data_IF_564274234779
#
_entry.id   IF_564274234779
#
_cell.length_a   1.000
_cell.length_b   1.000
_cell.length_c   1.000
_cell.angle_alpha   90.00
_cell.angle_beta   90.00
_cell.angle_gamma   90.00
#
_symmetry.space_group_name_H-M   'P 1'
#
loop_
_entity.id
_entity.type
_entity.pdbx_description
1 polymer ?
#
# COMPACT_ATOMS: atom_id res chain seq x y z
N UNK A 1 9.33 29.74 11.88
CA UNK A 1 10.35 29.72 10.72
C UNK A 1 10.29 28.03 11.14
N UNK A 2 10.48 27.70 9.81
CA UNK A 2 10.33 26.03 9.40
C UNK A 2 12.17 25.75 9.52
N UNK A 3 12.95 25.95 10.56
CA UNK A 3 14.27 26.05 10.26
C UNK A 3 14.19 24.61 11.29
N UNK A 4 14.99 23.58 10.88
CA UNK A 4 15.38 22.38 11.36
C UNK A 4 16.10 22.25 12.35
N UNK A 5 16.46 22.50 13.88
CA UNK A 5 17.16 22.37 15.29
C UNK A 5 17.11 20.90 15.73
N UNK A 6 17.36 19.96 15.98
CA UNK A 6 17.14 18.66 15.87
C UNK A 6 16.37 17.98 14.92
N UNK A 7 17.45 16.53 14.96
CA UNK A 7 16.45 15.02 14.17
C UNK A 7 16.77 14.41 15.64
N UNK A 8 16.16 13.34 15.44
CA UNK A 8 16.05 12.25 16.14
C UNK A 8 15.29 10.86 15.85
N UNK A 9 16.22 9.68 15.88
CA UNK A 9 15.50 8.63 16.02
C UNK A 9 15.63 7.64 16.45
N UNK A 10 14.91 6.17 16.98
CA UNK A 10 14.70 5.34 17.17
C UNK A 10 14.46 4.29 16.96
N UNK A 11 14.76 3.16 17.46
CA UNK A 11 14.14 1.69 17.05
C UNK A 11 13.05 1.48 17.59
N UNK A 12 11.68 1.13 16.99
CA UNK A 12 10.31 0.82 18.11
C UNK A 12 10.06 -0.55 17.06
N UNK A 13 9.07 -1.14 17.81
CA UNK A 13 8.29 -2.41 17.10
C UNK A 13 7.58 -2.34 15.75
N UNK A 14 7.80 -2.96 14.90
CA UNK A 14 6.64 -2.93 13.87
C UNK A 14 5.27 -4.27 14.24
N UNK A 15 3.99 -4.33 13.39
CA UNK A 15 3.11 -4.85 13.74
C UNK A 15 3.00 -6.73 13.87
N UNK A 16 4.60 -7.17 13.86
CA UNK A 16 5.11 -8.38 13.40
C UNK A 16 5.77 -8.47 14.81
N UNK A 17 6.31 -7.87 15.59
CA UNK A 17 7.22 -7.46 16.45
C UNK A 17 8.89 -7.52 15.80
N UNK A 18 9.14 -7.03 14.74
CA UNK A 18 9.91 -6.86 14.49
C UNK A 18 10.34 -5.29 14.61
N UNK A 19 11.60 -5.33 14.72
CA UNK A 19 12.26 -3.31 14.82
C UNK A 19 12.17 -3.25 13.15
N UNK A 20 11.80 -1.75 13.33
CA UNK A 20 11.43 -0.53 12.55
C UNK A 20 12.18 0.57 12.99
N UNK A 21 12.11 1.59 12.38
CA UNK A 21 12.74 3.42 12.50
C UNK A 21 11.51 3.91 12.65
N UNK A 22 12.01 5.15 13.90
CA UNK A 22 10.82 5.76 13.73
C UNK A 22 11.61 7.62 14.21
N UNK A 23 11.44 8.26 13.37
CA UNK A 23 12.13 9.66 13.53
C UNK A 23 11.53 10.67 13.60
N UNK A 24 12.10 11.47 14.67
CA UNK A 24 11.54 13.03 14.70
C UNK A 24 12.19 14.38 14.58
N UNK A 25 11.29 14.91 13.84
CA UNK A 25 12.12 16.86 13.19
C UNK A 25 11.56 17.83 14.19
N UNK A 26 12.25 18.51 14.56
CA UNK A 26 12.26 19.66 15.84
C UNK A 26 12.13 21.18 15.23
N UNK A 27 11.69 21.80 14.68
CA UNK A 27 11.76 23.33 14.17
C UNK A 27 12.32 24.14 15.29
N UNK A 28 12.52 25.44 14.31
CA UNK A 28 13.52 26.12 15.27
C UNK A 28 11.83 27.22 16.49
N UNK A 29 10.56 26.87 15.93
CA UNK A 29 9.02 27.18 16.53
C UNK A 29 8.91 26.79 17.46
N UNK A 30 9.71 25.63 17.51
CA UNK A 30 8.90 24.24 18.49
C UNK A 30 8.47 23.59 18.45
N UNK A 31 7.15 23.31 17.06
CA UNK A 31 6.76 22.37 16.28
C UNK A 31 7.59 21.14 16.27
N UNK A 32 7.56 20.48 16.57
CA UNK A 32 7.82 18.55 16.65
C UNK A 32 6.76 17.76 15.36
N UNK A 33 7.32 17.15 14.72
CA UNK A 33 6.70 16.09 13.55
C UNK A 33 7.51 15.10 13.88
N UNK A 34 6.94 13.45 13.92
CA UNK A 34 7.17 12.14 14.16
C UNK A 34 6.51 11.63 12.96
N UNK A 35 7.42 9.99 12.55
CA UNK A 35 6.68 9.12 11.43
C UNK A 35 7.77 7.91 11.86
N UNK A 36 6.98 7.08 11.52
CA UNK A 36 7.55 5.37 11.71
C UNK A 36 7.48 5.19 9.96
N UNK A 37 8.51 3.98 10.18
CA UNK A 37 8.18 3.37 8.76
C UNK A 37 7.90 2.06 8.68
N UNK A 38 7.21 1.57 7.59
CA UNK A 38 6.58 0.66 6.87
C UNK A 38 8.00 -0.40 6.97
N UNK A 39 7.69 -1.69 7.43
CA UNK A 39 8.44 -2.56 6.75
C UNK A 39 7.99 -4.18 6.12
N UNK A 40 8.15 -4.02 4.71
CA UNK A 40 7.48 -5.67 3.80
C UNK A 40 8.08 -7.00 4.62
N UNK A 41 7.19 -7.78 4.16
CA UNK A 41 7.59 -9.41 4.13
C UNK A 41 8.18 -9.86 2.62
N UNK A 42 7.25 -9.71 1.96
CA UNK A 42 7.71 -10.16 0.66
C UNK A 42 8.39 -8.51 -0.13
N UNK A 43 9.39 -8.83 -1.12
CA UNK A 43 10.09 -7.21 -1.35
C UNK A 43 10.01 -7.69 -2.49
N UNK A 44 9.74 -6.64 -3.88
CA UNK A 44 9.98 -6.80 -5.01
C UNK A 44 11.74 -6.44 -4.77
N UNK A 45 12.15 -7.04 -6.02
CA UNK A 45 13.82 -7.26 -6.01
C UNK A 45 14.23 -5.65 -6.74
N UNK A 46 13.58 -5.16 -6.99
CA UNK A 46 13.74 -3.49 -7.23
C UNK A 46 13.97 -2.54 -6.21
N UNK A 47 13.29 -2.98 -5.10
CA UNK A 47 12.86 -1.98 -4.19
C UNK A 47 13.87 -1.08 -3.41
N UNK A 48 13.91 -0.33 -2.73
CA UNK A 48 14.88 0.63 -2.22
C UNK A 48 15.51 -0.26 -0.87
N UNK A 49 16.64 -0.06 -0.39
CA UNK A 49 16.78 -0.74 0.78
C UNK A 49 16.85 -0.67 2.38
N UNK A 50 15.82 -1.34 2.64
CA UNK A 50 15.57 -1.40 4.19
C UNK A 50 16.76 -1.62 4.69
N UNK A 51 17.93 -1.00 5.24
CA UNK A 51 18.91 -0.85 6.20
C UNK A 51 18.41 -2.09 7.33
N UNK A 52 19.17 -3.14 7.31
CA UNK A 52 18.94 -3.90 8.67
C UNK A 52 20.57 -4.27 9.19
N UNK A 53 20.43 -4.27 10.61
CA UNK A 53 21.71 -4.22 11.28
C UNK A 53 22.47 -5.72 10.76
N UNK A 54 22.18 -6.81 10.40
CA UNK A 54 22.48 -7.98 10.48
C UNK A 54 23.34 -8.86 11.27
N UNK A 55 23.32 -8.37 12.26
CA UNK A 55 23.62 -8.76 13.81
C UNK A 55 22.74 -9.91 14.44
N UNK A 56 23.49 -11.43 14.39
CA UNK A 56 21.81 -12.22 14.53
C UNK A 56 21.74 -12.63 15.93
N UNK A 57 22.98 -11.89 16.80
CA UNK A 57 22.47 -11.83 18.09
C UNK A 57 21.73 -10.87 18.85
N UNK A 58 21.15 -10.06 17.85
CA UNK A 58 20.20 -9.04 18.48
C UNK A 58 18.73 -8.91 17.48
N UNK A 59 17.80 -9.38 17.63
CA UNK A 59 16.32 -9.57 16.59
C UNK A 59 16.73 -10.31 16.01
N UNK A 60 17.17 -11.23 16.12
CA UNK A 60 18.12 -12.51 14.91
C UNK A 60 18.70 -11.82 13.45
N UNK A 61 19.30 -10.84 13.51
CA UNK A 61 19.47 -10.06 12.50
C UNK A 61 18.80 -8.68 12.25
N UNK A 62 17.64 -8.41 12.19
CA UNK A 62 16.50 -7.54 12.11
C UNK A 62 16.57 -6.47 12.63
N UNK A 63 17.59 -5.74 13.71
CA UNK A 63 17.99 -4.64 14.08
C UNK A 63 17.89 -3.60 13.25
N UNK A 64 17.45 -2.48 13.14
CA UNK A 64 17.73 -0.95 12.70
C UNK A 64 18.62 -0.08 13.32
N UNK A 65 19.68 -0.19 13.80
CA UNK A 65 20.74 0.45 15.01
C UNK A 65 21.23 1.64 13.73
N UNK A 66 21.93 0.68 12.81
CA UNK A 66 22.80 1.27 11.90
C UNK A 66 21.94 2.27 11.08
N UNK A 67 20.75 2.07 10.67
CA UNK A 67 19.72 3.29 10.19
C UNK A 67 19.42 4.27 11.10
N UNK A 68 19.31 4.37 12.14
CA UNK A 68 19.33 4.74 13.62
C UNK A 68 20.46 5.95 13.63
N UNK A 69 21.52 4.91 13.92
CA UNK A 69 22.51 5.65 13.53
C UNK A 69 22.74 6.77 12.74
N UNK A 70 22.35 6.31 11.21
CA UNK A 70 22.57 7.24 10.19
C UNK A 70 21.68 8.43 10.23
N UNK A 71 20.55 8.26 10.64
CA UNK A 71 19.97 9.41 11.21
C UNK A 71 20.40 10.54 12.31
N UNK A 72 20.75 10.02 13.34
CA UNK A 72 21.26 10.78 14.71
C UNK A 72 22.12 11.17 14.48
N UNK A 73 23.53 10.87 13.38
CA UNK A 73 24.53 11.75 12.81
C UNK A 73 24.59 12.08 11.71
N UNK A 74 25.22 11.40 10.52
CA UNK A 74 25.01 12.08 9.20
C UNK A 74 24.17 12.68 9.00
N UNK A 75 22.66 12.52 8.65
CA UNK A 75 21.95 13.08 8.36
C UNK A 75 21.22 14.54 9.33
N UNK A 76 21.47 13.81 10.22
CA UNK A 76 20.93 15.29 11.26
C UNK A 76 21.81 16.55 11.07
N UNK A 77 23.17 16.19 10.79
CA UNK A 77 23.83 17.21 10.62
C UNK A 77 24.01 17.60 9.47
N UNK A 78 23.40 16.73 8.32
CA UNK A 78 23.35 17.74 7.29
C UNK A 78 22.11 18.70 7.06
N UNK A 79 21.41 18.19 7.76
CA UNK A 79 20.33 18.93 7.55
C UNK A 79 19.72 20.00 9.14
N UNK A 80 20.53 20.18 9.66
CA UNK A 80 20.40 21.27 10.70
C UNK A 80 20.58 22.81 9.96
N UNK A 81 19.82 23.43 10.33
CA UNK A 81 19.51 24.66 9.85
C UNK A 81 18.84 25.06 8.37
N UNK A 82 18.15 23.10 7.48
CA UNK A 82 17.78 23.46 6.57
C UNK A 82 16.14 23.97 6.85
N UNK A 83 15.99 24.77 6.20
CA UNK A 83 13.90 25.26 5.94
C UNK A 83 13.39 23.70 5.42
N UNK A 84 12.42 23.18 6.69
CA UNK A 84 11.90 21.89 6.16
C UNK A 84 10.84 22.62 5.46
N UNK A 85 10.27 23.27 5.14
CA UNK A 85 9.29 23.68 4.22
C UNK A 85 9.60 23.56 2.27
N UNK A 86 10.72 23.39 2.74
CA UNK A 86 11.05 23.48 1.46
C UNK A 86 11.59 21.16 0.99
N UNK A 87 10.27 20.63 1.21
CA UNK A 87 10.64 19.23 1.00
C UNK A 87 11.40 19.00 0.22
N UNK A 88 11.03 19.30 -1.18
CA UNK A 88 11.84 18.74 -2.38
C UNK A 88 12.94 18.99 -1.96
N UNK A 89 13.70 20.18 -1.66
CA UNK A 89 14.91 20.06 -1.81
C UNK A 89 15.97 19.46 -0.44
N UNK A 90 14.85 19.12 0.87
CA UNK A 90 15.51 18.20 2.10
C UNK A 90 15.16 16.55 1.43
N UNK A 91 14.31 16.50 0.31
CA UNK A 91 14.43 14.99 -0.12
C UNK A 91 15.34 14.66 -0.90
N UNK A 92 15.90 15.58 -2.00
CA UNK A 92 17.09 15.94 -2.96
C UNK A 92 18.69 15.89 -1.77
N UNK A 93 18.39 16.26 -0.70
CA UNK A 93 19.88 16.43 -0.26
C UNK A 93 20.31 15.27 0.42
N UNK A 94 18.97 14.35 1.07
CA UNK A 94 18.67 12.66 1.48
C UNK A 94 18.79 12.16 0.31
N UNK A 95 19.05 12.00 -0.59
CA UNK A 95 19.34 11.20 -1.88
C UNK A 95 20.56 11.78 -1.96
N UNK A 96 20.80 12.82 -2.63
CA UNK A 96 22.22 12.92 -2.72
C UNK A 96 23.51 12.51 -1.75
N UNK A 97 22.97 12.96 -0.06
CA UNK A 97 24.08 11.98 0.45
C UNK A 97 23.86 11.01 0.56
N UNK A 98 22.85 9.75 0.18
CA UNK A 98 22.70 8.62 0.46
C UNK A 98 23.99 8.42 -1.11
N UNK A 99 23.87 8.77 -1.94
CA UNK A 99 24.39 8.47 -3.48
C UNK A 99 24.04 7.39 -4.27
N UNK A 100 23.38 6.15 -3.50
CA UNK A 100 23.44 5.25 -4.62
C UNK A 100 21.75 5.42 -4.97
N UNK A 101 21.66 4.25 -6.27
CA UNK A 101 20.79 4.22 -6.52
C UNK A 101 19.75 3.71 -5.62
N UNK A 102 19.53 2.83 -4.83
CA UNK A 102 18.54 1.93 -4.14
C UNK A 102 18.58 2.78 -2.77
N UNK A 103 19.49 3.68 -2.64
CA UNK A 103 19.82 4.26 -0.94
C UNK A 103 20.20 3.08 -0.15
N UNK A 104 21.24 2.60 -0.25
CA UNK A 104 21.46 1.11 -0.01
C UNK A 104 23.29 1.44 1.22
N UNK A 105 23.45 3.05 0.80
CA UNK A 105 24.41 3.33 1.76
C UNK A 105 23.91 4.15 3.24
N UNK A 106 22.68 4.27 3.13
CA UNK A 106 21.97 4.99 4.60
C UNK A 106 20.58 4.24 4.94
N UNK A 107 19.91 3.82 4.10
CA UNK A 107 18.82 3.14 4.20
C UNK A 107 17.53 3.66 3.66
N UNK A 108 16.68 3.32 3.19
CA UNK A 108 15.33 3.94 2.86
C UNK A 108 14.61 4.26 3.92
N UNK A 109 14.58 3.60 4.78
CA UNK A 109 14.16 3.45 6.13
C UNK A 109 14.62 4.78 6.91
N UNK A 110 16.21 5.23 6.96
CA UNK A 110 16.32 6.24 7.39
C UNK A 110 15.97 7.45 6.73
N UNK A 111 16.00 7.77 5.59
CA UNK A 111 16.04 8.69 4.66
C UNK A 111 14.01 8.76 4.65
N UNK A 112 13.43 7.65 4.41
CA UNK A 112 11.97 8.06 4.77
C UNK A 112 11.21 8.59 6.11
N UNK A 113 11.98 8.08 7.11
CA UNK A 113 11.57 8.59 8.39
C UNK A 113 11.73 9.88 8.58
N UNK A 114 13.18 10.36 8.18
CA UNK A 114 13.12 11.93 8.20
C UNK A 114 12.16 12.54 7.44
N UNK A 115 12.19 12.40 6.20
CA UNK A 115 11.34 13.11 5.01
C UNK A 115 9.87 12.98 5.71
N UNK A 116 9.12 11.82 6.02
CA UNK A 116 7.98 12.15 6.30
C UNK A 116 8.00 13.24 8.16
N UNK A 117 8.82 12.50 8.71
CA UNK A 117 8.71 13.44 10.18
C UNK A 117 8.80 15.33 9.84
N UNK A 118 9.60 15.34 8.76
CA UNK A 118 9.65 16.59 8.13
C UNK A 118 8.75 16.77 7.74
N UNK A 119 8.06 16.51 6.78
CA UNK A 119 6.29 16.99 6.96
C UNK A 119 5.18 17.34 8.01
N UNK A 120 5.39 16.34 8.37
CA UNK A 120 4.35 16.39 10.14
C UNK A 120 5.10 17.92 10.88
N UNK A 121 6.11 17.73 10.72
CA UNK A 121 6.69 18.83 11.44
C UNK A 121 6.31 20.56 11.29
N UNK A 122 5.99 20.62 9.20
CA UNK A 122 5.73 21.76 9.05
C UNK A 122 4.52 21.47 8.52
N UNK A 123 3.46 20.44 9.21
CA UNK A 123 2.20 20.58 8.65
C UNK A 123 1.95 21.52 10.41
N UNK A 124 2.47 21.35 11.63
CA UNK A 124 2.05 21.40 12.80
C UNK A 124 2.45 22.50 13.03
N UNK A 125 3.73 23.34 12.09
CA UNK A 125 4.38 24.84 12.52
C UNK A 125 3.43 25.47 11.78
N UNK A 126 2.65 25.14 10.63
CA UNK A 126 1.29 25.96 9.80
C UNK A 126 0.35 26.07 10.53
N UNK A 127 -0.32 24.96 11.50
CA UNK A 127 -1.81 24.69 12.02
C UNK A 127 -2.15 24.03 11.32
N UNK A 128 -1.27 23.23 10.31
CA UNK A 128 -2.27 22.64 9.33
C UNK A 128 -2.45 20.82 10.25
N UNK A 129 -3.77 20.41 9.80
CA UNK A 129 -3.72 18.90 9.73
C UNK A 129 -2.90 18.33 8.04
N UNK A 130 -2.44 16.97 8.38
CA UNK A 130 -1.05 16.64 7.38
C UNK A 130 -1.59 16.78 5.87
N UNK A 131 -2.92 15.83 5.95
CA UNK A 131 -3.15 16.11 4.41
C UNK A 131 -3.33 17.47 3.66
N UNK A 132 -3.80 18.15 4.75
CA UNK A 132 -3.96 19.49 3.98
C UNK A 132 -2.90 20.48 3.94
N UNK A 133 -1.68 19.89 4.55
CA UNK A 133 -0.35 20.45 4.14
C UNK A 133 0.11 19.44 2.95
N UNK A 134 -0.08 18.97 3.06
CA UNK A 134 0.20 17.94 1.42
C UNK A 134 -0.28 17.94 0.22
N UNK A 135 -1.76 18.65 0.82
CA UNK A 135 -2.79 18.95 -0.34
C UNK A 135 -2.01 20.27 -1.30
N UNK A 136 -1.43 20.85 -0.23
CA UNK A 136 -0.91 22.51 -0.64
C UNK A 136 0.39 22.17 -1.57
N UNK A 137 1.05 21.02 -1.20
CA UNK A 137 2.00 20.72 -2.13
C UNK A 137 1.86 19.97 -3.89
N UNK A 138 0.84 19.15 -3.69
CA UNK A 138 0.45 18.85 -4.58
C UNK A 138 -0.36 19.28 -5.73
N UNK A 139 -1.37 20.27 -5.35
CA UNK A 139 -2.54 20.88 -5.87
C UNK A 139 -4.07 20.31 -5.82
N UNK A 140 -3.87 18.95 -5.37
CA UNK A 140 -4.68 18.36 -5.58
C UNK A 140 -6.34 18.14 -4.66
N UNK A 141 -7.33 18.45 -5.08
CA UNK A 141 -8.69 18.67 -4.55
C UNK A 141 -8.71 17.64 -3.62
N UNK A 142 -8.76 17.36 -2.32
CA UNK A 142 -8.75 16.16 -1.57
C UNK A 142 -10.10 15.53 -1.33
N UNK A 143 -9.72 13.85 -1.44
CA UNK A 143 -10.64 13.18 -1.95
C UNK A 143 -10.92 12.11 -0.73
N UNK A 144 -11.78 11.76 -0.67
CA UNK A 144 -11.61 10.15 0.41
C UNK A 144 -11.43 8.54 -0.10
N UNK A 145 -10.40 8.27 -0.36
CA UNK A 145 -9.76 7.16 -1.38
C UNK A 145 -11.04 5.72 -1.06
N UNK A 146 -11.47 4.75 -2.00
CA UNK A 146 -12.29 3.57 -1.92
C UNK A 146 -11.04 2.75 -1.02
N UNK A 147 -11.60 2.09 0.14
CA UNK A 147 -10.50 1.20 0.62
C UNK A 147 -10.43 -0.27 -0.16
N UNK A 148 -9.82 -0.64 -0.15
CA UNK A 148 -9.37 -2.05 -0.99
C UNK A 148 -9.28 -2.54 0.46
N UNK A 149 -10.24 -3.64 1.02
CA UNK A 149 -10.34 -4.21 2.01
C UNK A 149 -10.00 -5.72 1.97
N UNK A 150 -8.24 -6.45 2.68
CA UNK A 150 -7.97 -7.71 2.32
C UNK A 150 -8.57 -8.08 3.75
N UNK A 151 -9.88 -9.03 3.30
CA UNK A 151 -10.80 -10.10 4.01
C UNK A 151 -10.15 -11.28 4.09
N UNK A 152 -9.52 -11.99 3.01
CA UNK A 152 -8.64 -13.27 2.93
C UNK A 152 -7.46 -13.25 2.56
N UNK A 153 -6.33 -13.87 3.32
CA UNK A 153 -5.86 -14.08 2.96
C UNK A 153 -4.96 -15.54 2.37
N UNK A 154 -4.25 -15.86 1.65
CA UNK A 154 -3.34 -17.22 1.15
C UNK A 154 -1.93 -16.19 0.87
N UNK A 155 -1.29 -17.18 0.02
CA UNK A 155 0.13 -17.03 -0.45
C UNK A 155 1.04 -16.61 1.05
N UNK A 156 1.92 -15.99 0.64
CA UNK A 156 3.03 -15.33 2.03
C UNK A 156 2.56 -14.79 3.11
N UNK A 157 1.25 -14.77 3.06
CA UNK A 157 0.62 -13.42 4.11
C UNK A 157 -0.50 -14.52 5.12
N UNK A 158 -0.52 -16.09 4.57
CA UNK A 158 -1.05 -17.25 5.54
C UNK A 158 -0.42 -18.30 5.50
N UNK A 159 -0.47 -19.27 6.40
CA UNK A 159 -0.22 -20.57 6.35
C UNK A 159 -1.11 -21.87 6.04
N UNK A 160 -1.90 -21.60 5.12
CA UNK A 160 -2.93 -22.41 4.33
C UNK A 160 -2.92 -22.72 3.16
N UNK A 161 -3.59 -23.17 2.07
CA UNK A 161 -3.51 -23.53 0.83
C UNK A 161 -4.10 -23.17 -0.43
N UNK A 162 -4.10 -21.51 -0.36
CA UNK A 162 -4.39 -20.79 -0.80
C UNK A 162 -3.54 -20.21 -1.65
N UNK A 163 -3.19 -20.27 -2.76
CA UNK A 163 -2.10 -19.42 -3.27
C UNK A 163 -2.26 -18.31 -3.83
N UNK A 164 -3.22 -17.72 -3.97
CA UNK A 164 -3.50 -16.27 -4.11
C UNK A 164 -3.22 -15.40 -2.97
N UNK A 165 -2.03 -14.21 -3.18
CA UNK A 165 -2.12 -13.72 -1.92
C UNK A 165 -3.18 -13.19 -1.06
N UNK A 166 -3.81 -12.24 -1.42
CA UNK A 166 -5.18 -11.37 -1.10
C UNK A 166 -6.57 -11.53 -1.70
N UNK A 167 -7.47 -11.54 -0.93
CA UNK A 167 -8.84 -11.45 -1.47
C UNK A 167 -9.44 -10.27 -1.02
N UNK A 168 -9.92 -9.22 -1.81
CA UNK A 168 -10.33 -8.12 -1.04
C UNK A 168 -11.73 -7.51 -1.29
N UNK A 169 -12.30 -7.17 -0.85
CA UNK A 169 -13.64 -6.36 -1.17
C UNK A 169 -13.54 -4.66 -0.87
N UNK A 170 -14.43 -4.30 -2.06
CA UNK A 170 -14.14 -2.73 -2.41
C UNK A 170 -15.14 -1.94 -2.59
N UNK A 171 -16.08 -1.59 -1.48
CA UNK A 171 -17.12 -1.07 -1.06
C UNK A 171 -17.27 0.67 -1.86
N UNK A 172 -17.57 0.12 -3.28
CA UNK A 172 -17.45 1.35 -4.03
C UNK A 172 -18.93 1.77 -4.76
N UNK A 173 -20.28 1.44 -4.41
CA UNK A 173 -21.69 1.69 -4.35
C UNK A 173 -22.14 3.05 -2.92
N UNK A 174 -21.52 3.41 -2.21
CA UNK A 174 -21.47 4.30 -1.22
C UNK A 174 -21.48 5.94 -1.53
N UNK A 175 -22.08 7.06 -0.67
CA UNK A 175 -21.95 8.55 -0.78
C UNK A 175 -21.15 8.72 0.16
N UNK A 176 -20.40 7.95 0.86
CA UNK A 176 -19.14 8.12 1.90
C UNK A 176 -18.65 7.71 2.51
N UNK A 177 -17.24 7.90 2.70
CA UNK A 177 -16.20 6.86 3.36
C UNK A 177 -17.11 6.08 4.57
N UNK A 178 -17.56 7.08 5.23
CA UNK A 178 -18.09 5.83 7.03
C UNK A 178 -19.04 4.57 6.55
N UNK A 179 -20.06 5.07 5.28
CA UNK A 179 -20.98 4.02 4.80
C UNK A 179 -20.27 3.14 4.20
N UNK A 180 -19.24 3.15 3.07
CA UNK A 180 -18.45 2.21 2.65
C UNK A 180 -17.05 1.18 3.94
N UNK A 181 -17.05 1.76 4.93
CA UNK A 181 -16.13 1.65 5.90
C UNK A 181 -17.29 0.92 6.61
N UNK A 182 -18.31 1.16 7.27
CA UNK A 182 -19.45 0.26 7.69
C UNK A 182 -19.76 -0.86 6.72
N UNK A 183 -20.30 -1.10 5.62
CA UNK A 183 -20.19 -1.98 5.10
C UNK A 183 -19.09 -3.19 4.88
N UNK A 184 -17.93 -2.85 4.97
CA UNK A 184 -16.76 -3.46 4.46
C UNK A 184 -16.66 -4.27 5.98
N UNK A 185 -17.24 -3.95 7.21
CA UNK A 185 -17.11 -4.33 8.46
C UNK A 185 -17.96 -5.13 9.04
N UNK A 186 -19.45 -4.98 8.51
CA UNK A 186 -20.92 -5.83 8.53
C UNK A 186 -20.16 -6.86 7.71
N UNK A 187 -19.58 -7.36 6.32
CA UNK A 187 -19.35 -8.19 5.29
C UNK A 187 -18.09 -8.99 5.96
N UNK A 188 -17.16 -8.24 7.01
CA UNK A 188 -16.07 -9.07 7.53
C UNK A 188 -16.66 -9.91 8.70
N UNK A 189 -17.98 -9.14 9.57
CA UNK A 189 -18.39 -10.07 10.55
C UNK A 189 -19.66 -11.50 10.05
N UNK A 190 -19.81 -10.63 8.82
CA UNK A 190 -20.48 -11.91 8.20
C UNK A 190 -19.81 -13.09 7.61
N UNK A 191 -18.90 -12.42 7.15
CA UNK A 191 -17.31 -13.75 6.65
C UNK A 191 -17.38 -14.38 7.97
N UNK A 192 -16.56 -14.37 8.85
CA UNK A 192 -16.35 -14.91 10.09
C UNK A 192 -17.40 -15.63 10.44
N UNK A 193 -18.50 -15.57 10.36
CA UNK A 193 -19.96 -16.33 10.68
C UNK A 193 -19.71 -17.32 9.58
N UNK A 194 -19.76 -17.19 8.08
CA UNK A 194 -19.94 -18.17 7.24
C UNK A 194 -18.15 -19.30 7.22
N UNK A 195 -17.62 -18.77 8.01
CA UNK A 195 -16.12 -19.77 8.05
C UNK A 195 -16.45 -20.16 9.59
N UNK A 196 -17.03 -19.80 9.95
CA UNK A 196 -17.32 -20.47 11.27
C UNK A 196 -18.64 -21.29 11.54
N UNK A 197 -19.50 -21.58 10.75
CA UNK A 197 -20.76 -21.94 9.98
C UNK A 197 -20.14 -23.34 9.22
N UNK A 198 -19.16 -23.15 8.51
CA UNK A 198 -18.06 -24.11 7.85
C UNK A 198 -17.22 -25.26 8.71
N UNK A 199 -17.36 -24.35 9.89
CA UNK A 199 -15.80 -25.51 10.87
C UNK A 199 -14.54 -25.04 10.34
N UNK A 200 -14.67 -23.82 9.86
CA UNK A 200 -13.00 -23.21 9.18
C UNK A 200 -12.19 -22.33 10.35
N UNK A 201 -10.89 -21.79 10.59
CA UNK A 201 -10.81 -21.15 11.15
C UNK A 201 -10.69 -19.72 10.90
N UNK A 202 -10.85 -19.01 11.73
CA UNK A 202 -11.56 -17.35 12.13
C UNK A 202 -9.86 -16.48 12.56
N UNK A 203 -9.11 -17.50 12.57
CA UNK A 203 -7.87 -16.81 12.67
C UNK A 203 -7.78 -15.87 11.97
N UNK A 204 -6.66 -14.70 12.04
CA UNK A 204 -6.20 -13.65 11.02
C UNK A 204 -4.95 -13.73 10.65
N UNK A 205 -4.45 -13.08 9.56
CA UNK A 205 -3.00 -13.14 9.16
C UNK A 205 -2.71 -11.89 9.29
N UNK A 206 -1.20 -11.52 9.29
CA UNK A 206 -0.22 -10.08 9.20
C UNK A 206 -1.28 -8.98 9.02
N UNK A 207 -2.14 -9.18 8.12
CA UNK A 207 -2.88 -7.79 7.89
C UNK A 207 -4.41 -8.00 7.87
N UNK A 208 -4.77 -8.56 8.99
CA UNK A 208 -5.89 -8.57 9.37
C UNK A 208 -7.08 -9.72 8.84
N UNK A 209 -6.65 -9.98 7.21
CA UNK A 209 -8.07 -10.74 6.69
C UNK A 209 -7.59 -11.88 7.68
N UNK A 210 -8.49 -13.23 7.10
CA UNK A 210 -9.08 -14.57 7.36
C UNK A 210 -8.20 -14.73 6.75
N UNK A 211 -7.55 -16.22 7.14
CA UNK A 211 -6.82 -17.38 6.60
C UNK A 211 -7.00 -19.02 6.85
N UNK A 212 -7.98 -18.96 6.75
CA UNK A 212 -9.15 -20.14 6.48
C UNK A 212 -7.83 -21.34 5.36
N UNK A 213 -8.04 -22.74 5.63
CA UNK A 213 -7.81 -23.66 4.41
C UNK A 213 -9.11 -24.03 3.91
N UNK A 214 -9.50 -23.53 2.83
CA UNK A 214 -9.82 -23.41 1.74
C UNK A 214 -9.11 -24.66 0.68
N UNK A 215 -10.56 -25.23 -0.54
CA UNK A 215 -10.86 -26.25 -0.75
C UNK A 215 -9.72 -25.81 -2.51
N UNK A 216 -9.90 -24.34 -2.64
CA UNK A 216 -9.38 -23.71 -3.44
C UNK A 216 -9.06 -22.65 -3.70
N UNK A 217 -8.68 -21.19 -4.72
CA UNK A 217 -8.37 -19.95 -4.49
C UNK A 217 -9.92 -19.62 -5.13
N UNK A 218 -10.85 -20.31 -6.05
CA UNK A 218 -11.61 -20.05 -6.09
C UNK A 218 -13.00 -19.96 -4.77
N UNK A 219 -12.94 -21.24 -4.33
CA UNK A 219 -13.97 -21.24 -2.91
C UNK A 219 -13.34 -19.67 -2.15
N UNK A 220 -12.03 -19.38 -2.02
CA UNK A 220 -12.15 -18.13 -1.53
C UNK A 220 -12.62 -16.69 -2.10
N UNK A 221 -13.68 -16.74 -3.06
CA UNK A 221 -14.40 -15.85 -3.76
C UNK A 221 -15.70 -16.27 -3.31
N UNK A 222 -16.44 -17.58 -3.73
CA UNK A 222 -17.58 -18.08 -3.16
C UNK A 222 -17.86 -17.72 -1.93
N UNK A 223 -16.94 -18.02 -0.67
CA UNK A 223 -17.27 -17.80 0.74
C UNK A 223 -17.41 -15.71 1.03
N UNK A 224 -16.48 -15.25 -0.02
CA UNK A 224 -17.10 -13.54 -0.03
C UNK A 224 -18.17 -13.57 -0.17
N UNK A 225 -18.63 -14.02 -1.71
CA UNK A 225 -20.00 -13.77 -2.19
C UNK A 225 -21.01 -14.06 -1.35
N UNK A 226 -21.19 -14.74 -0.63
CA UNK A 226 -22.01 -15.70 0.64
C UNK A 226 -21.72 -14.52 1.30
N UNK A 227 -20.62 -13.97 2.14
CA UNK A 227 -20.48 -13.36 3.56
C UNK A 227 -20.99 -11.82 2.80
N UNK A 228 -20.95 -11.33 1.67
CA UNK A 228 -21.78 -9.59 0.73
C UNK A 228 -23.36 -10.16 1.01
N UNK A 229 -23.73 -11.50 0.53
CA UNK A 229 -24.93 -11.31 0.52
C UNK A 229 -25.50 -11.68 1.99
N UNK A 230 -25.17 -12.17 3.19
CA UNK A 230 -25.30 -12.64 3.97
C UNK A 230 -25.35 -11.19 4.84
N UNK A 231 -24.54 -10.07 4.69
CA UNK A 231 -24.44 -8.53 5.15
C UNK A 231 -25.58 -7.53 4.58
N UNK A 232 -26.45 -8.65 3.53
CA UNK A 232 -27.36 -7.48 2.55
C UNK A 232 -27.12 -6.65 1.85
N UNK A 233 -25.71 -6.64 1.28
CA UNK A 233 -25.28 -6.09 0.48
C UNK A 233 -25.10 -6.96 -1.07
N UNK A 234 -24.89 -5.91 -2.16
CA UNK A 234 -25.08 -6.90 -3.59
C UNK A 234 -24.00 -6.50 -4.05
N UNK A 235 -22.81 -8.07 -4.70
CA UNK A 235 -21.72 -7.95 -5.19
C UNK A 235 -21.64 -7.44 -6.61
N UNK A 236 -20.70 -7.02 -7.16
CA UNK A 236 -21.10 -6.07 -8.49
C UNK A 236 -22.14 -4.68 -8.03
N UNK A 237 -22.58 -4.33 -7.60
CA UNK A 237 -23.34 -3.08 -7.70
C UNK A 237 -22.81 -2.24 -6.64
N UNK A 238 -23.06 -2.58 -5.13
CA UNK A 238 -21.74 -1.81 -3.71
C UNK A 238 -21.25 -2.61 -3.32
N UNK A 239 -20.59 -3.43 -3.56
CA UNK A 239 -19.32 -4.30 -3.81
C UNK A 239 -18.57 -5.45 -4.91
N UNK A 240 -17.67 -4.58 -5.29
CA UNK A 240 -16.85 -5.23 -6.26
C UNK A 240 -15.55 -6.38 -5.03
N UNK A 241 -15.12 -6.67 -6.07
CA UNK A 241 -13.91 -7.70 -5.47
C UNK A 241 -12.84 -7.54 -6.15
N UNK A 242 -11.33 -7.33 -5.32
CA UNK A 242 -10.13 -7.51 -5.48
C UNK A 242 -9.31 -8.99 -5.67
N UNK A 243 -8.48 -8.89 -6.60
CA UNK A 243 -7.25 -10.08 -6.03
C UNK A 243 -5.76 -9.03 -5.70
N UNK A 244 -5.23 -9.84 -4.96
CA UNK A 244 -3.77 -9.91 -5.20
C UNK A 244 -3.01 -11.26 -5.50
N UNK A 245 -2.85 -11.14 -6.52
CA UNK A 245 -2.43 -12.70 -7.03
C UNK A 245 -0.07 -12.65 -6.42
N UNK A 246 0.13 -11.84 -6.46
CA UNK A 246 1.69 -11.67 -6.06
C UNK A 246 2.22 -12.72 -6.80
N UNK A 247 2.02 -12.77 -8.31
CA UNK A 247 2.43 -14.17 -8.89
C UNK A 247 3.84 -14.47 -9.23
N UNK A 248 4.92 -13.66 -8.43
CA UNK A 248 6.45 -13.36 -8.90
C UNK A 248 6.86 -14.75 -7.56
N UNK A 249 5.54 -14.82 -6.61
CA UNK A 249 6.22 -16.21 -5.27
C UNK A 249 5.81 -17.40 -5.62
N UNK A 250 5.48 -17.38 -7.30
CA UNK A 250 4.94 -19.44 -7.64
C UNK A 250 5.39 -19.22 -9.30
N UNK A 251 5.95 -17.89 -9.41
CA UNK A 251 6.53 -18.18 -10.84
C UNK A 251 7.71 -18.55 -11.09
N UNK A 252 8.07 -19.97 -11.48
CA UNK A 252 9.23 -20.57 -11.84
C UNK A 252 9.35 -21.15 -13.10
N UNK A 253 10.60 -20.84 -13.57
CA UNK A 253 10.94 -21.94 -15.30
C UNK A 253 9.67 -21.21 -16.15
N UNK A 254 9.66 -20.41 -16.39
CA UNK A 254 8.51 -19.86 -16.74
C UNK A 254 6.95 -20.23 -16.90
N UNK A 255 6.61 -20.78 -15.83
CA UNK A 255 5.45 -21.26 -15.45
C UNK A 255 4.68 -20.44 -13.92
N UNK A 256 3.50 -20.58 -13.95
CA UNK A 256 2.75 -20.39 -12.73
C UNK A 256 1.93 -21.73 -12.01
N UNK A 257 2.83 -21.72 -10.66
CA UNK A 257 2.50 -23.12 -10.24
C UNK A 257 1.46 -22.56 -8.70
N UNK A 258 0.46 -22.95 -9.42
CA UNK A 258 -0.79 -23.15 -8.26
C UNK A 258 -1.10 -24.22 -7.84
N UNK A 259 0.01 -24.53 -6.45
CA UNK A 259 0.34 -25.45 -6.01
C UNK A 259 -1.26 -26.55 -5.37
N UNK A 260 -1.80 -25.73 -4.75
CA UNK A 260 -2.95 -25.65 -3.48
C UNK A 260 -4.21 -26.07 -4.77
N UNK A 261 -4.23 -25.93 -6.40
CA UNK A 261 -4.75 -26.27 -7.28
C UNK A 261 -3.96 -27.38 -8.05
N UNK A 262 -2.59 -28.05 -8.05
CA UNK A 262 -2.35 -28.71 -8.93
C UNK A 262 -2.05 -28.46 -9.92
N UNK A 263 -2.04 -27.00 -10.64
CA UNK A 263 -2.45 -26.59 -11.87
C UNK A 263 -0.75 -26.07 -11.99
N UNK A 264 -0.28 -26.10 -13.33
CA UNK A 264 1.19 -25.12 -13.98
C UNK A 264 0.94 -24.78 -15.52
N UNK A 265 0.30 -23.39 -15.25
CA UNK A 265 0.04 -22.93 -16.12
C UNK A 265 1.01 -22.06 -17.33
N UNK A 266 1.30 -21.62 -18.63
CA UNK A 266 2.32 -21.05 -19.35
C UNK A 266 1.43 -19.26 -18.75
N UNK A 267 2.64 -18.46 -19.39
CA UNK A 267 1.82 -17.16 -18.96
C UNK A 267 0.38 -16.85 -20.04
N UNK A 268 0.66 -17.39 -21.01
CA UNK A 268 -1.35 -17.58 -21.38
C UNK A 268 -2.53 -18.25 -20.82
N UNK A 269 -1.96 -19.37 -20.49
CA UNK A 269 -2.87 -19.95 -20.01
C UNK A 269 -3.64 -19.66 -18.63
N UNK A 270 -2.09 -18.57 -17.76
CA UNK A 270 -2.82 -17.85 -16.64
C UNK A 270 -3.57 -16.67 -16.46
N UNK A 271 -3.22 -15.75 -18.11
CA UNK A 271 -3.88 -15.01 -18.59
C UNK A 271 -5.41 -15.15 -18.44
N UNK A 272 -5.60 -16.43 -19.48
CA UNK A 272 -6.92 -17.11 -19.86
C UNK A 272 -7.36 -17.66 -18.62
N UNK A 273 -6.90 -18.11 -17.33
CA UNK A 273 -7.39 -18.33 -16.10
C UNK A 273 -8.36 -17.05 -15.36
N UNK A 274 -7.09 -15.84 -15.39
CA UNK A 274 -7.52 -14.98 -14.66
C UNK A 274 -8.73 -13.52 -15.55
N UNK A 275 -9.29 -13.95 -16.70
CA UNK A 275 -10.01 -13.37 -17.59
C UNK A 275 -11.20 -14.36 -17.40
N UNK A 276 -11.17 -15.54 -17.38
CA UNK A 276 -12.06 -16.09 -17.10
C UNK A 276 -12.84 -16.11 -15.89
N UNK A 277 -12.01 -15.81 -14.19
CA UNK A 277 -12.75 -15.40 -13.17
C UNK A 277 -13.18 -13.98 -13.56
N UNK A 278 -12.53 -12.95 -14.19
CA UNK A 278 -13.75 -12.08 -14.54
C UNK A 278 -14.90 -11.68 -15.09
N UNK A 279 -14.59 -12.65 -16.19
CA UNK A 279 -16.05 -12.97 -16.00
C UNK A 279 -17.05 -13.69 -15.70
N UNK A 280 -16.96 -14.48 -14.65
CA UNK A 280 -17.68 -15.03 -13.45
C UNK A 280 -18.15 -14.24 -12.07
N UNK A 281 -16.90 -13.65 -11.92
CA UNK A 281 -16.87 -12.50 -10.61
C UNK A 281 -17.28 -11.37 -10.51
N UNK A 282 -17.52 -10.11 -10.04
CA UNK A 282 -17.21 -9.09 -9.87
C UNK A 282 -16.43 -8.44 -9.60
N UNK A 283 -14.95 -9.03 -10.07
CA UNK A 283 -13.50 -8.38 -9.78
C UNK A 283 -13.48 -7.10 -10.71
N UNK A 284 -12.69 -5.96 -10.15
CA UNK A 284 -12.82 -4.85 -10.73
C UNK A 284 -10.89 -4.58 -10.39
N UNK A 285 -10.33 -5.08 -9.72
CA UNK A 285 -9.21 -4.97 -9.62
C UNK A 285 -8.21 -6.05 -9.81
N UNK A 286 -7.04 -6.60 -10.50
CA UNK A 286 -5.85 -7.29 -10.33
C UNK A 286 -4.67 -6.90 -9.87
N UNK A 287 -4.15 -6.98 -8.94
CA UNK A 287 -2.81 -6.43 -8.51
C UNK A 287 -1.64 -7.86 -8.68
N UNK A 288 -0.72 -7.28 -9.28
CA UNK A 288 0.50 -8.47 -9.26
C UNK A 288 0.23 -9.62 -10.31
N UNK A 289 -0.33 -9.72 -11.05
CA UNK A 289 -1.57 -11.14 -12.19
C UNK A 289 -0.59 -11.35 -13.16
N UNK A 290 0.77 -11.20 -13.26
CA UNK A 290 1.91 -11.57 -13.65
C UNK A 290 3.10 -11.37 -12.30
N UNK A 291 4.41 -12.09 -12.50
CA UNK A 291 5.37 -12.18 -12.07
C UNK A 291 6.16 -10.65 -12.72
N UNK A 292 7.14 -10.18 -11.60
CA UNK A 292 7.66 -8.84 -11.74
C UNK A 292 8.38 -8.68 -12.89
N UNK A 293 8.72 -10.00 -13.29
CA UNK A 293 10.13 -10.18 -14.57
C UNK A 293 9.35 -10.53 -15.95
N UNK A 294 8.19 -11.23 -15.53
CA UNK A 294 7.38 -11.43 -17.06
C UNK A 294 6.64 -10.43 -17.61
N UNK A 295 7.33 -9.28 -18.36
CA UNK A 295 6.88 -8.43 -18.83
C UNK A 295 5.99 -8.74 -20.46
N UNK A 296 6.38 -9.70 -20.73
CA UNK A 296 5.55 -10.18 -22.02
C UNK A 296 3.84 -10.83 -21.65
N UNK A 297 3.86 -11.89 -20.74
CA UNK A 297 2.97 -11.65 -19.93
C UNK A 297 2.14 -10.66 -19.25
N UNK A 298 2.91 -9.68 -18.82
CA UNK A 298 2.10 -8.48 -18.68
C UNK A 298 1.64 -7.46 -19.49
N UNK A 299 1.93 -7.46 -20.81
CA UNK A 299 1.52 -7.35 -21.85
C UNK A 299 0.14 -8.02 -22.53
N UNK A 300 0.26 -9.62 -22.37
CA UNK A 300 -0.85 -10.29 -22.90
C UNK A 300 -1.94 -9.91 -21.81
N UNK A 301 -1.56 -9.40 -20.16
CA UNK A 301 -2.64 -9.56 -19.68
C UNK A 301 -3.20 -8.57 -20.05
N UNK A 302 -2.54 -7.01 -20.16
CA UNK A 302 -2.82 -6.02 -20.57
C UNK A 302 -3.64 -5.45 -21.60
N UNK A 303 -3.34 -6.36 -22.59
CA UNK A 303 -4.10 -6.55 -23.52
C UNK A 303 -5.39 -7.32 -23.45
N UNK A 304 -5.55 -8.44 -22.86
CA UNK A 304 -6.59 -9.09 -22.38
C UNK A 304 -8.05 -7.89 -21.47
N UNK A 305 -7.66 -7.65 -19.99
CA UNK A 305 -8.38 -6.88 -19.22
C UNK A 305 -8.68 -5.59 -19.48
N UNK A 306 -7.60 -4.50 -19.55
CA UNK A 306 -7.38 -3.57 -19.57
C UNK A 306 -8.35 -2.36 -19.51
N UNK A 307 -9.25 -3.22 -20.41
CA UNK A 307 -10.65 -2.09 -20.28
C UNK A 307 -11.65 -2.18 -19.69
N UNK A 308 -11.64 -3.71 -19.15
CA UNK A 308 -12.88 -3.85 -18.07
C UNK A 308 -11.98 -3.86 -16.39
N UNK A 309 -10.85 -4.21 -16.55
CA UNK A 309 -10.64 -4.73 -15.01
C UNK A 309 -9.22 -3.59 -14.58
N UNK A 310 -8.73 -2.87 -13.59
CA UNK A 310 -7.91 -2.23 -13.14
C UNK A 310 -6.60 -3.32 -12.76
N UNK A 311 -5.57 -3.59 -13.65
CA UNK A 311 -4.04 -3.99 -13.64
C UNK A 311 -3.41 -3.47 -13.09
N UNK A 312 -2.89 -3.58 -11.86
CA UNK A 312 -2.10 -2.93 -10.62
C UNK A 312 -0.62 -3.69 -10.78
N UNK A 313 0.00 -2.57 -11.12
CA UNK A 313 1.90 -3.32 -10.72
C UNK A 313 2.14 -2.54 -9.37
N UNK A 314 3.05 -3.85 -8.48
CA UNK A 314 3.21 -3.69 -7.02
C UNK A 314 5.09 -3.99 -7.04
N UNK A 315 5.07 -5.09 -7.06
CA UNK A 315 6.32 -5.49 -7.34
C UNK A 315 6.72 -5.66 -9.13
N UNK A 316 5.99 -5.15 -10.16
CA UNK A 316 6.50 -4.72 -11.15
C UNK A 316 7.05 -3.42 -11.11
N UNK A 317 6.68 -2.20 -10.64
CA UNK A 317 6.49 -1.31 -10.57
C UNK A 317 7.83 -0.68 -9.27
N UNK A 318 7.71 -1.11 -8.27
CA UNK A 318 7.92 -0.71 -6.96
C UNK A 318 8.32 0.61 -6.82
N UNK A 319 7.60 1.08 -6.51
CA UNK A 319 6.71 2.79 -7.17
C UNK A 319 8.30 3.29 -7.34
N UNK A 320 8.81 3.20 -7.95
CA UNK A 320 9.79 3.83 -8.75
C UNK A 320 9.93 4.44 -9.86
N UNK A 321 9.97 5.91 -10.10
CA UNK A 321 9.45 6.13 -11.14
C UNK A 321 9.61 6.15 -12.78
N UNK A 322 11.60 5.10 -12.38
CA UNK A 322 12.30 5.54 -13.62
C UNK A 322 11.67 3.86 -14.43
N UNK A 323 11.45 2.95 -13.08
CA UNK A 323 10.73 1.83 -14.00
C UNK A 323 9.05 2.00 -14.48
N UNK A 324 8.32 2.57 -13.80
CA UNK A 324 7.40 3.29 -14.13
C UNK A 324 6.97 3.48 -15.38
N UNK A 325 7.71 4.75 -15.69
CA UNK A 325 7.58 5.64 -16.65
C UNK A 325 7.95 4.09 -18.10
N UNK A 326 8.98 3.46 -17.65
CA UNK A 326 9.23 2.23 -18.53
C UNK A 326 7.91 1.08 -19.03
N UNK A 327 7.37 0.97 -18.03
CA UNK A 327 5.87 0.06 -18.16
C UNK A 327 4.97 1.52 -18.92
N UNK A 328 4.52 2.63 -18.67
CA UNK A 328 3.57 3.39 -19.23
C UNK A 328 4.36 3.36 -20.74
N UNK A 329 5.56 3.88 -21.37
CA UNK A 329 5.72 3.22 -22.36
C UNK A 329 5.80 2.22 -22.94
N UNK A 330 5.41 1.03 -22.56
CA UNK A 330 5.27 -0.16 -23.20
C UNK A 330 3.79 -0.24 -23.12
N UNK A 331 3.33 -0.11 -22.73
CA UNK A 331 1.52 0.30 -22.35
C UNK A 331 1.21 -1.28 -21.57
N UNK A 332 1.93 -1.46 -20.16
CA UNK A 332 1.88 -2.23 -19.45
C UNK A 332 0.98 -2.11 -18.21
N UNK A 333 -0.10 -2.43 -17.90
CA UNK A 333 -0.56 -2.47 -16.54
C UNK A 333 -1.60 -1.32 -16.98
N UNK A 334 -2.78 -0.44 -15.73
CA UNK A 334 -3.05 0.51 -16.20
C UNK A 334 -3.13 1.31 -14.57
N UNK A 335 -2.61 0.76 -13.80
CA UNK A 335 -2.31 1.20 -12.17
C UNK A 335 -1.29 0.83 -11.45
N UNK A 336 -1.00 1.72 -10.47
CA UNK A 336 0.04 1.61 -9.65
C UNK A 336 -0.01 1.45 -8.17
N UNK A 337 0.68 0.48 -7.52
CA UNK A 337 0.53 0.82 -6.23
C UNK A 337 1.57 1.82 -5.57
N UNK A 338 1.03 2.38 -4.26
CA UNK A 338 1.76 3.13 -3.67
C UNK A 338 2.56 2.84 -2.51
N UNK A 339 3.83 2.38 -2.35
CA UNK A 339 4.61 2.30 -1.22
C UNK A 339 5.34 2.96 -0.71
N UNK A 340 5.37 4.04 0.26
CA UNK A 340 6.14 5.10 0.37
C UNK A 340 8.29 4.57 0.90
N UNK A 341 7.63 3.13 1.34
CA UNK A 341 9.45 2.68 1.70
C UNK A 341 10.08 1.99 0.51
N UNK A 342 9.21 1.79 -0.14
CA UNK A 342 9.76 0.85 -1.63
C UNK A 342 10.88 2.06 -2.50
N UNK A 343 10.21 3.16 -2.39
CA UNK A 343 11.24 4.21 -2.61
C UNK A 343 12.01 4.80 -1.67
N UNK A 344 11.91 5.52 -0.91
CA UNK A 344 12.62 5.95 0.48
C UNK A 344 11.88 7.35 0.53
N UNK A 345 11.37 8.42 0.06
CA UNK A 345 11.16 10.09 0.16
C UNK A 345 9.97 9.37 -0.22
N UNK A 346 9.41 10.88 0.42
CA UNK A 346 8.24 11.48 0.58
C UNK A 346 7.69 12.25 -1.22
N UNK A 347 8.62 13.11 -1.80
CA UNK A 347 9.03 13.75 -3.03
C UNK A 347 8.61 12.81 -3.82
N UNK A 348 9.78 11.52 -3.99
CA UNK A 348 9.32 10.33 -5.27
C UNK A 348 8.19 9.76 -5.02
N UNK A 349 8.11 9.54 -3.66
CA UNK A 349 5.99 9.17 -3.63
C UNK A 349 5.15 9.70 -4.44
N UNK A 350 5.12 11.08 -4.32
CA UNK A 350 4.38 12.01 -4.99
C UNK A 350 4.45 12.33 -5.99
N UNK A 351 5.79 12.02 -6.59
CA UNK A 351 5.97 11.99 -8.11
C UNK A 351 5.64 11.16 -8.34
N UNK A 352 5.75 9.83 -8.31
CA UNK A 352 5.55 8.73 -8.66
C UNK A 352 3.75 8.64 -9.00
N UNK A 353 2.92 9.39 -8.02
CA UNK A 353 1.56 9.50 -7.93
C UNK A 353 1.26 10.58 -9.27
N UNK A 354 1.77 11.84 -9.24
CA UNK A 354 1.60 12.69 -10.29
C UNK A 354 1.93 11.77 -11.55
N UNK A 355 3.17 11.42 -11.66
CA UNK A 355 3.50 10.55 -13.17
C UNK A 355 1.69 9.61 -13.67
N UNK A 356 1.33 9.15 -12.47
CA UNK A 356 0.36 8.19 -12.60
C UNK A 356 -1.28 9.04 -13.22
N UNK A 357 -1.13 10.01 -13.08
CA UNK A 357 -2.50 10.59 -12.84
C UNK A 357 -1.97 11.42 -14.29
N UNK A 358 -0.68 11.86 -14.82
CA UNK A 358 -0.29 12.60 -16.07
C UNK A 358 -0.78 11.23 -17.38
N UNK A 359 -0.18 10.04 -16.82
CA UNK A 359 -0.25 9.50 -18.15
C UNK A 359 -2.11 8.33 -17.79
N UNK A 360 -2.98 8.96 -16.93
CA UNK A 360 -4.07 8.36 -17.04
C UNK A 360 -4.14 6.77 -16.44
N UNK A 361 -2.73 6.32 -15.49
CA UNK A 361 -3.09 5.40 -14.43
C UNK A 361 -3.80 5.35 -13.59
N UNK A 362 -4.24 4.73 -12.72
CA UNK A 362 -5.04 4.70 -11.34
C UNK A 362 -3.48 5.05 -10.69
N UNK A 363 -3.81 5.42 -9.12
CA UNK A 363 -2.87 5.40 -8.12
C UNK A 363 -2.93 4.70 -6.89
N UNK A 364 -3.20 3.50 -5.95
CA UNK A 364 -3.31 2.77 -4.98
C UNK A 364 -2.03 3.61 -3.32
N UNK A 365 -2.33 3.88 -2.68
CA UNK A 365 -1.71 4.27 -1.79
C UNK A 365 -1.86 3.02 -0.80
N UNK A 366 -0.68 2.49 -0.36
CA UNK A 366 -0.83 0.98 0.28
C UNK A 366 0.14 0.85 1.70
N UNK A 367 -0.19 0.36 2.57
CA UNK A 367 0.43 -0.36 3.67
C UNK A 367 1.49 -1.29 3.27
N UNK A 368 2.10 -1.95 4.42
CA UNK A 368 3.09 -2.61 4.19
C UNK A 368 2.21 -4.20 5.02
N UNK A 369 2.93 -5.26 5.14
CA UNK A 369 3.01 -6.01 6.07
C UNK A 369 3.38 -6.17 7.23
N UNK A 370 4.07 -5.58 7.68
CA UNK A 370 4.89 -4.83 9.02
C UNK A 370 4.46 -3.15 8.87
N UNK A 371 3.74 -2.74 9.52
CA UNK A 371 2.98 -1.46 9.75
C UNK A 371 3.18 -1.26 11.79
N UNK A 372 2.82 0.44 11.34
CA UNK A 372 3.07 0.58 13.01
C UNK A 372 1.72 1.51 12.92
N UNK A 373 1.76 2.11 14.35
CA UNK A 373 0.25 3.07 14.26
C UNK A 373 0.00 4.48 13.36
N UNK A 374 1.44 4.46 12.77
CA UNK A 374 1.77 5.66 12.05
C UNK A 374 0.40 5.23 10.70
N UNK A 375 -0.74 6.66 10.64
CA UNK A 375 -1.02 6.98 9.47
C UNK A 375 -1.06 7.77 8.10
N UNK A 376 0.26 8.19 8.14
CA UNK A 376 0.43 9.02 7.34
C UNK A 376 0.24 8.81 5.89
N UNK A 377 0.04 7.41 5.50
CA UNK A 377 -0.78 6.92 4.27
C UNK A 377 -1.88 7.40 3.94
N UNK A 378 -2.69 7.51 4.96
CA UNK A 378 -4.37 7.82 5.09
C UNK A 378 -4.11 9.22 4.59
N UNK A 379 -3.41 9.99 5.20
CA UNK A 379 -3.10 12.04 4.97
C UNK A 379 -2.77 11.75 3.07
N UNK A 380 -1.66 11.10 2.76
CA UNK A 380 -1.26 11.06 1.40
C UNK A 380 -2.07 10.59 0.52
N UNK A 381 -3.13 9.51 0.82
CA UNK A 381 -4.49 9.55 0.04
C UNK A 381 -5.63 10.39 -0.46
N UNK A 382 -5.28 10.74 0.98
CA UNK A 382 -6.55 12.36 0.90
C UNK A 382 -5.94 13.18 -0.03
N UNK A 383 -4.77 13.34 0.16
CA UNK A 383 -3.92 14.82 -0.40
C UNK A 383 -3.51 14.85 -1.78
N UNK A 384 -3.54 13.63 -2.50
CA UNK A 384 -3.21 13.59 -3.60
C UNK A 384 -4.02 13.09 -4.75
N UNK A 385 -4.04 12.68 -6.22
CA UNK A 385 -4.94 12.22 -6.87
C UNK A 385 -5.07 10.47 -6.42
N UNK A 386 -4.78 9.90 -5.60
CA UNK A 386 -4.45 8.80 -5.53
C UNK A 386 -6.29 8.19 -4.98
N UNK A 387 -7.12 7.75 -5.52
CA UNK A 387 -8.09 7.52 -5.29
C UNK A 387 -8.69 6.33 -4.21
N UNK A 388 -7.62 5.62 -4.07
CA UNK A 388 -7.75 3.78 -3.55
C UNK A 388 -6.83 4.24 -2.69
N UNK A 389 -7.13 3.31 -1.41
CA UNK A 389 -5.98 2.87 -0.48
C UNK A 389 -6.12 1.03 0.06
N UNK A 390 -5.48 0.71 0.03
CA UNK A 390 -4.93 -0.52 0.47
C UNK A 390 -4.15 -0.60 1.52
N UNK A 391 -5.19 -0.76 2.82
CA UNK A 391 -4.34 -0.81 4.12
C UNK A 391 -5.18 -1.87 4.83
N UNK A 392 -5.12 -3.25 4.12
CA UNK A 392 -5.36 -4.56 5.22
C UNK A 392 -7.04 -4.88 5.58
N UNK A 393 -7.12 -5.79 6.53
CA UNK A 393 -8.63 -5.74 6.65
C UNK A 393 -8.96 -4.52 7.74
N UNK A 394 -10.16 -4.99 8.43
CA UNK A 394 -11.05 -4.69 9.27
C UNK A 394 -10.97 -4.72 10.70
N UNK A 395 -9.84 -5.23 11.35
CA UNK A 395 -9.25 -5.57 12.73
C UNK A 395 -7.69 -5.30 12.86
N UNK A 396 -6.84 -5.36 14.11
CA UNK A 396 -5.88 -5.54 14.25
C UNK A 396 -5.63 -3.39 13.88
N UNK A 397 -4.87 -3.10 15.39
CA UNK A 397 -4.73 -1.18 15.24
C UNK A 397 -4.08 -1.01 14.24
N UNK A 398 -2.89 -1.62 13.92
CA UNK A 398 -2.05 -1.55 12.92
C UNK A 398 -3.02 -0.78 11.51
N UNK A 399 -3.70 -1.53 10.98
CA UNK A 399 -4.22 -1.20 10.36
C UNK A 399 -5.56 -0.24 10.58
N UNK A 400 -6.58 -0.48 11.30
CA UNK A 400 -7.70 0.25 11.65
C UNK A 400 -7.14 1.97 11.75
N UNK A 401 -6.28 1.96 12.49
CA UNK A 401 -5.42 2.99 13.07
C UNK A 401 -5.58 3.91 11.42
N UNK A 402 -5.25 3.38 9.90
CA UNK A 402 -5.34 4.43 8.89
C UNK A 402 -7.27 4.60 8.39
N UNK A 403 -7.91 3.54 8.73
CA UNK A 403 -9.47 3.58 8.64
C UNK A 403 -9.98 4.99 9.70
N UNK A 404 -10.15 4.42 10.90
CA UNK A 404 -9.99 6.03 11.83
C UNK A 404 -9.16 7.68 11.68
N UNK A 405 -8.13 7.45 10.84
CA UNK A 405 -7.34 8.60 10.20
C UNK A 405 -8.44 9.23 9.24
N UNK A 406 -9.15 8.44 8.21
CA UNK A 406 -9.82 8.51 7.41
C UNK A 406 -11.35 9.08 7.52
N UNK A 407 -11.66 8.77 8.62
CA UNK A 407 -13.09 9.17 9.65
C UNK A 407 -12.82 10.50 9.82
N UNK A 408 -11.73 11.01 10.71
CA UNK A 408 -11.77 12.01 11.30
C UNK A 408 -11.26 13.13 9.98
N UNK A 409 -10.37 12.55 8.68
CA UNK A 409 -10.39 13.52 7.78
C UNK A 409 -11.60 14.28 6.61
N UNK A 410 -12.53 12.36 7.04
CA UNK A 410 -14.18 12.74 6.62
C UNK A 410 -14.65 14.29 7.61
N UNK A 411 -14.74 14.06 8.45
CA UNK A 411 -14.92 14.85 9.21
C UNK A 411 -15.12 16.25 9.44
N UNK A 412 -13.28 16.63 9.46
CA UNK A 412 -12.58 17.78 9.27
C UNK A 412 -13.02 18.66 7.92
N UNK A 413 -12.98 17.43 7.01
CA UNK A 413 -13.28 18.19 5.72
C UNK A 413 -15.14 18.40 5.58
N UNK A 414 -16.12 18.00 5.98
CA UNK A 414 -17.51 18.03 6.45
C UNK A 414 -18.12 18.14 5.12
N UNK A 415 -18.93 19.11 5.15
CA UNK A 415 -20.08 19.38 3.51
C UNK A 415 -18.99 18.97 2.07
N UNK A 416 -17.65 19.15 2.40
CA UNK A 416 -16.55 19.17 1.41
C UNK A 416 -15.95 17.99 1.08
N UNK A 417 -16.33 17.34 1.74
CA UNK A 417 -15.93 15.59 1.77
C UNK A 417 -16.70 14.47 0.43
N UNK A 418 -16.24 14.63 0.19
CA UNK A 418 -16.07 13.71 -1.41
C UNK A 418 -15.70 11.84 -1.47
N UNK A 419 -16.60 11.39 -1.85
CA UNK A 419 -15.96 10.14 -1.97
C UNK A 419 -15.99 9.63 -3.23
N UNK A 420 -14.54 8.61 -3.44
CA UNK A 420 -14.33 8.37 -4.74
C UNK A 420 -15.51 7.60 -5.78
N UNK A 421 -16.06 6.26 -4.60
CA UNK A 421 -16.56 5.35 -4.96
C UNK A 421 -16.14 4.86 -6.40
N UNK A 422 -17.22 4.35 -7.67
CA UNK A 422 -17.00 3.97 -8.24
C UNK A 422 -16.04 4.88 -9.48
N UNK A 423 -15.62 5.87 -9.08
CA UNK A 423 -15.31 6.97 -9.75
C UNK A 423 -13.58 6.96 -9.52
N UNK A 424 -13.26 6.00 -8.52
CA UNK A 424 -12.04 5.96 -8.16
C UNK A 424 -11.24 4.97 -9.61
N UNK A 425 -11.95 4.17 -9.99
CA UNK A 425 -10.81 3.78 -11.41
C UNK A 425 -11.03 4.03 -12.46
N UNK A 426 -10.62 5.23 -12.45
CA UNK A 426 -10.42 6.04 -13.60
C UNK A 426 -9.84 5.88 -14.90
N UNK A 427 -9.17 4.42 -14.40
CA UNK A 427 -8.41 3.66 -15.94
C UNK A 427 -9.35 3.45 -16.83
N UNK A 428 -10.47 2.93 -16.27
CA UNK A 428 -11.99 1.89 -17.01
C UNK A 428 -12.49 2.98 -17.44
N UNK A 429 -12.56 4.19 -17.59
CA UNK A 429 -13.41 5.29 -17.99
C UNK A 429 -13.51 5.53 -19.25
N UNK A 430 -12.37 4.77 -20.32
CA UNK A 430 -11.98 5.02 -21.40
C UNK A 430 -13.17 4.39 -22.73
#
# INVERSE_FOLDING_TARGET
>A
MTTITHIHAREILDSRGNPTLEAEVALSDGSLGRAAVPSGASTGSKEAVELRDGDKTRYMGKGVLKAVGHVNGTIADTLRGFDAADQAGLDKRLIDLDGTDNKGRLGANALLGVSMAAAHAVAASKKLALWQYLASLTGATPMLPVPMMNIINGGAHADNNVDLQEFMVLPVGFDSFSEALRSGTEIFHALKSVLKGRGLSTAVGDEGGFAPDLRSNEEALEVILEAIGKAGYKAGEDVMLGLDCASTEFFENGKYNLTGEGKRLSSEQFVDFLAHWCEQYPIITIEDGMGEDDWDGWKLLTDRLAGKVQLVGDDLFVTNPRIFRDGISRGVANAILIKVNQIGTLSETLEAIAMADAAKYASIVSHRSGETEDTTIADIAVATTATQIKTGSLCRSDRVAKYNQLLRIQQQLGSAARYAGRDAFISLKR
#
